data_IF_637731702950
#
_entry.id   IF_637731702950
#
_cell.length_a   1.000
_cell.length_b   1.000
_cell.length_c   1.000
_cell.angle_alpha   90.00
_cell.angle_beta   90.00
_cell.angle_gamma   90.00
#
_symmetry.space_group_name_H-M   'P 1'
#
loop_
_entity.id
_entity.type
_entity.pdbx_description
1 polymer ?
#
# COMPACT_ATOMS: atom_id res chain seq x y z
N UNK A 1 14.35 6.98 -6.61
CA UNK A 1 15.23 7.51 -5.82
C UNK A 1 14.66 6.48 -3.97
N UNK A 2 15.31 6.91 -3.03
CA UNK A 2 15.15 6.06 -1.97
C UNK A 2 14.04 6.97 -1.11
N UNK A 3 13.41 6.18 -0.21
CA UNK A 3 12.17 6.47 0.35
C UNK A 3 12.64 8.48 0.90
N UNK A 4 13.83 8.20 1.85
CA UNK A 4 14.05 9.38 2.44
C UNK A 4 14.27 10.73 1.58
N UNK A 5 14.09 10.39 -0.15
CA UNK A 5 13.84 11.59 -1.30
C UNK A 5 12.60 11.96 -1.12
N UNK A 6 11.49 11.09 -1.14
CA UNK A 6 9.92 11.64 -1.67
C UNK A 6 9.89 12.60 -1.35
N UNK A 7 9.44 12.74 0.17
CA UNK A 7 8.90 14.04 1.06
C UNK A 7 9.66 15.47 0.30
N UNK A 8 10.68 15.48 0.60
CA UNK A 8 11.98 16.62 0.20
C UNK A 8 11.69 16.77 -1.32
N UNK A 9 11.82 16.22 -2.03
CA UNK A 9 11.44 16.28 -3.72
C UNK A 9 9.70 16.57 -3.73
N UNK A 10 9.08 15.50 -3.25
CA UNK A 10 7.55 16.25 -3.54
C UNK A 10 7.16 18.03 -3.57
N UNK A 11 7.35 18.11 -1.97
CA UNK A 11 7.22 19.31 -1.38
C UNK A 11 8.14 20.63 -2.56
N UNK A 12 9.23 20.35 -2.50
CA UNK A 12 9.78 21.49 -3.45
C UNK A 12 9.00 21.17 -4.84
N UNK A 13 9.04 20.22 -5.68
CA UNK A 13 7.31 20.48 -6.54
C UNK A 13 6.19 21.04 -6.47
N UNK A 14 6.08 20.58 -5.33
CA UNK A 14 4.46 21.17 -4.76
C UNK A 14 4.84 22.75 -4.69
N UNK A 15 6.10 23.28 -4.08
CA UNK A 15 5.79 24.47 -3.61
C UNK A 15 6.41 25.31 -5.31
N UNK A 16 7.35 24.57 -6.19
CA UNK A 16 7.33 25.49 -7.30
C UNK A 16 6.28 25.23 -8.42
N UNK A 17 4.95 24.90 -7.81
CA UNK A 17 3.57 24.90 -8.58
C UNK A 17 3.53 23.82 -9.74
N UNK A 18 3.84 22.56 -9.00
CA UNK A 18 3.95 21.78 -9.77
C UNK A 18 3.11 20.62 -9.24
N UNK A 19 1.72 19.74 -10.35
CA UNK A 19 1.64 18.64 -9.30
C UNK A 19 2.63 17.11 -9.04
N UNK A 20 2.24 16.42 -8.70
CA UNK A 20 3.38 14.97 -8.18
C UNK A 20 2.33 13.70 -7.85
N UNK A 21 2.80 13.30 -8.67
CA UNK A 21 2.52 11.55 -8.73
C UNK A 21 4.25 11.36 -7.75
N UNK A 22 4.06 10.55 -6.49
CA UNK A 22 5.10 10.29 -6.09
C UNK A 22 5.17 8.41 -6.04
N UNK A 23 5.79 8.08 -5.43
CA UNK A 23 6.26 6.91 -5.44
C UNK A 23 5.80 6.40 -4.19
N UNK A 24 5.16 4.82 -4.26
CA UNK A 24 5.01 4.06 -2.70
C UNK A 24 6.68 3.65 -1.84
N UNK A 25 6.82 3.99 -0.81
CA UNK A 25 6.07 4.40 -0.04
C UNK A 25 5.72 5.83 -0.18
N UNK A 26 4.86 6.63 0.53
CA UNK A 26 4.50 7.95 0.16
C UNK A 26 5.62 8.61 0.79
N UNK A 27 6.18 8.22 2.18
CA UNK A 27 6.85 8.96 2.59
C UNK A 27 7.61 7.81 3.70
N UNK A 28 8.70 8.32 4.42
CA UNK A 28 9.20 7.19 6.11
C UNK A 28 8.48 7.16 7.06
N UNK A 29 7.43 7.90 7.00
CA UNK A 29 7.37 8.62 8.39
C UNK A 29 5.57 9.55 7.66
N UNK A 30 4.73 9.38 8.98
CA UNK A 30 3.71 9.78 8.54
C UNK A 30 3.49 11.27 8.58
N UNK A 31 4.48 12.13 9.87
CA UNK A 31 4.32 13.38 9.84
C UNK A 31 5.04 13.88 8.33
N UNK A 32 6.10 13.10 7.55
CA UNK A 32 6.88 13.47 6.36
C UNK A 32 5.61 13.54 5.32
N UNK A 33 4.70 12.56 5.25
CA UNK A 33 3.35 12.50 4.32
C UNK A 33 2.29 13.44 4.62
N UNK A 34 2.24 13.92 6.07
CA UNK A 34 1.18 14.95 6.53
C UNK A 34 1.94 16.22 5.87
N UNK A 35 3.14 16.82 6.04
CA UNK A 35 3.97 17.87 5.35
C UNK A 35 3.82 17.84 3.65
N UNK A 36 3.68 17.00 2.89
CA UNK A 36 3.53 16.72 1.59
C UNK A 36 1.82 17.00 1.17
N UNK A 37 1.16 16.87 2.32
CA UNK A 37 -0.64 17.40 2.14
C UNK A 37 -0.32 18.44 2.72
N UNK A 38 0.33 19.35 3.51
CA UNK A 38 0.26 20.70 3.59
C UNK A 38 0.92 21.20 2.72
N UNK A 39 1.65 20.68 1.98
CA UNK A 39 2.86 21.89 0.94
C UNK A 39 2.07 21.68 -0.86
N UNK A 40 0.54 20.34 -0.63
CA UNK A 40 -0.23 20.18 -2.04
C UNK A 40 -1.33 21.19 -1.56
N UNK A 41 -1.87 21.70 -0.30
CA UNK A 41 -2.81 22.59 0.24
C UNK A 41 -2.80 23.73 -0.35
N UNK A 42 -1.71 24.19 0.61
CA UNK A 42 -0.87 25.51 0.27
C UNK A 42 -0.42 26.43 -1.25
N UNK A 43 -0.10 24.78 -1.93
CA UNK A 43 0.19 25.44 -3.88
C UNK A 43 -1.25 25.13 -4.50
N UNK A 44 -2.19 24.50 -3.63
CA UNK A 44 -3.26 24.61 -4.66
C UNK A 44 -2.91 23.52 -5.87
N UNK A 45 -2.07 22.60 -6.38
CA UNK A 45 -1.63 21.67 -6.34
C UNK A 45 -2.11 20.09 -6.38
N UNK A 46 -2.21 18.94 -7.09
CA UNK A 46 -2.77 17.72 -7.13
C UNK A 46 -1.43 16.96 -6.70
N UNK A 47 -1.51 15.88 -5.47
CA UNK A 47 -0.60 14.97 -4.83
C UNK A 47 -0.87 13.44 -4.81
N UNK A 48 -0.65 12.50 -5.52
CA UNK A 48 -1.29 11.70 -6.13
C UNK A 48 0.09 10.55 -5.35
N UNK A 49 -0.81 9.17 -5.08
CA UNK A 49 0.42 8.03 -4.19
C UNK A 49 0.20 7.15 -5.31
N UNK A 50 1.46 6.48 -5.69
CA UNK A 50 1.73 5.45 -6.99
C UNK A 50 1.54 3.99 -6.32
N UNK A 51 0.07 3.81 -5.63
CA UNK A 51 -0.59 2.76 -5.09
C UNK A 51 -0.74 1.54 -6.57
N UNK A 52 0.02 1.45 -6.99
CA UNK A 52 -0.25 0.82 -8.45
C UNK A 52 -1.04 -0.36 -8.19
N UNK A 53 -1.30 -1.18 -7.39
CA UNK A 53 -1.93 -2.45 -7.67
C UNK A 53 -3.55 -1.70 -7.39
N UNK A 54 -3.98 -0.73 -6.97
CA UNK A 54 -5.53 0.00 -7.44
C UNK A 54 -6.01 -0.52 -8.80
N UNK A 55 -4.71 0.26 -10.23
CA UNK A 55 -5.31 -0.01 -11.38
C UNK A 55 -5.17 -1.21 -11.84
N UNK A 56 -4.53 -2.91 -10.88
CA UNK A 56 -4.73 -3.79 -11.53
C UNK A 56 -6.48 -4.20 -11.88
N UNK A 57 -6.39 -4.95 -13.40
CA UNK A 57 -8.18 -4.87 -13.62
C UNK A 57 -8.90 -6.04 -12.54
N UNK A 58 -7.98 -6.93 -12.54
CA UNK A 58 -8.62 -8.17 -11.20
C UNK A 58 -9.10 -7.10 -9.72
N UNK A 59 -8.13 -6.75 -9.41
CA UNK A 59 -8.45 -5.46 -8.11
C UNK A 59 -9.46 -4.63 -8.12
N UNK A 60 -9.65 -4.02 -9.48
CA UNK A 60 -10.88 -3.41 -9.51
C UNK A 60 -11.90 -3.75 -10.11
N UNK A 61 -11.83 -5.00 -10.69
CA UNK A 61 -13.44 -6.03 -11.09
C UNK A 61 -13.90 -6.63 -9.55
N UNK A 62 -12.82 -7.29 -8.46
CA UNK A 62 -13.43 -7.55 -7.38
C UNK A 62 -13.70 -6.25 -6.31
N UNK A 63 -13.44 -5.35 -6.00
CA UNK A 63 -14.08 -3.59 -5.60
C UNK A 63 -15.30 -3.98 -6.52
N UNK A 64 -15.32 -3.87 -7.63
CA UNK A 64 -16.53 -3.69 -8.29
C UNK A 64 -17.93 -4.93 -7.83
N UNK A 65 -17.38 -6.14 -7.85
CA UNK A 65 -18.40 -7.30 -7.01
C UNK A 65 -18.59 -6.57 -5.69
N UNK A 66 -17.31 -6.42 -5.03
CA UNK A 66 -17.99 -5.96 -3.40
C UNK A 66 -18.75 -4.73 -3.65
N UNK A 67 -18.96 -3.70 -4.01
CA UNK A 67 -19.67 -2.51 -4.48
C UNK A 67 -21.06 -2.57 -4.08
N UNK A 68 -21.18 -3.96 -5.53
CA UNK A 68 -22.33 -4.57 -6.09
C UNK A 68 -23.23 -5.15 -5.21
N UNK A 69 -22.36 -5.65 -3.66
CA UNK A 69 -22.79 -6.25 -2.67
C UNK A 69 -23.02 -7.88 -2.79
N UNK A 70 -22.53 -8.56 -4.24
CA UNK A 70 -22.35 -9.71 -4.06
C UNK A 70 -21.67 -10.87 -2.89
N UNK A 71 -20.80 -10.33 -2.59
CA UNK A 71 -20.69 -11.39 -1.19
C UNK A 71 -21.15 -10.54 0.36
N UNK A 72 -22.15 -10.06 -0.33
CA UNK A 72 -23.02 -9.48 1.19
C UNK A 72 -22.25 -8.17 2.29
N UNK A 73 -22.37 -8.46 3.23
CA UNK A 73 -21.36 -7.46 4.39
C UNK A 73 -20.19 -8.28 4.75
N UNK A 74 -19.40 -7.14 4.07
CA UNK A 74 -17.62 -7.56 4.41
C UNK A 74 -17.12 -7.91 6.04
N UNK A 75 -16.94 -9.05 6.26
CA UNK A 75 -16.65 -9.22 7.43
C UNK A 75 -15.41 -8.99 8.05
N UNK A 76 -14.28 -9.63 6.85
CA UNK A 76 -13.10 -9.51 7.45
C UNK A 76 -12.33 -9.62 5.55
N UNK A 77 -10.62 -9.67 6.01
CA UNK A 77 -9.75 -9.16 4.42
C UNK A 77 -8.31 -10.12 5.18
N UNK A 78 -7.84 -10.83 4.10
CA UNK A 78 -6.33 -11.00 4.23
C UNK A 78 -5.31 -10.86 3.00
N UNK A 79 -4.79 -10.17 3.14
CA UNK A 79 -3.81 -9.85 1.90
C UNK A 79 -2.44 -9.85 2.92
N UNK A 80 -1.25 -9.86 1.46
CA UNK A 80 -0.19 -10.29 2.18
C UNK A 80 0.67 -9.48 0.71
N UNK A 81 1.74 -8.96 0.87
CA UNK A 81 2.59 -8.32 0.16
C UNK A 81 4.38 -9.00 0.37
N UNK A 82 4.89 -10.36 -0.15
CA UNK A 82 6.13 -10.89 -0.10
C UNK A 82 7.23 -11.38 -0.74
N UNK A 83 7.89 -11.03 -0.58
CA UNK A 83 9.27 -11.39 -1.46
C UNK A 83 9.24 -13.15 -1.03
N UNK A 84 9.11 -13.64 -2.14
CA UNK A 84 9.21 -15.23 -1.76
C UNK A 84 10.46 -15.51 -2.22
N UNK A 85 11.19 -16.26 -1.36
CA UNK A 85 12.56 -16.72 -1.49
C UNK A 85 14.49 -15.56 -2.00
N UNK A 86 13.53 -14.45 -1.94
CA UNK A 86 14.10 -13.26 -1.91
C UNK A 86 14.14 -11.95 -1.05
N UNK A 87 15.57 -11.13 -1.08
CA UNK A 87 14.56 -9.77 -0.67
C UNK A 87 15.52 -8.39 -1.41
N UNK A 88 15.15 -8.00 -1.36
CA UNK A 88 15.73 -6.14 -1.66
C UNK A 88 17.19 -6.16 -1.01
N UNK A 89 18.46 -5.40 -1.15
CA UNK A 89 19.49 -4.70 -0.73
C UNK A 89 19.81 -3.34 -1.31
N UNK A 90 20.89 -3.11 -0.97
CA UNK A 90 21.30 -1.38 -1.17
C UNK A 90 21.02 -0.71 -0.02
N UNK A 91 20.33 0.60 -0.54
CA UNK A 91 19.36 1.42 0.26
C UNK A 91 18.00 0.93 1.16
N UNK A 92 17.38 -0.05 -0.08
CA UNK A 92 16.07 -0.80 0.97
C UNK A 92 16.71 -1.02 2.48
N UNK A 93 17.78 -1.59 2.67
CA UNK A 93 18.44 -2.43 4.19
C UNK A 93 18.69 -0.86 4.97
N UNK A 94 19.16 0.38 4.05
CA UNK A 94 19.68 1.26 5.23
C UNK A 94 18.21 1.86 5.87
N UNK A 95 18.03 1.79 7.54
CA UNK A 95 16.75 2.32 8.28
C UNK A 95 16.89 3.83 7.54
N UNK A 96 18.08 5.17 7.85
CA UNK A 96 18.04 5.81 7.10
C UNK A 96 17.43 6.39 5.92
N UNK A 97 17.76 5.95 4.82
CA UNK A 97 17.07 5.96 3.60
C UNK A 97 16.02 5.33 3.17
N UNK A 98 16.01 4.29 3.68
CA UNK A 98 14.32 3.54 3.37
C UNK A 98 13.57 3.76 4.74
N UNK A 99 13.76 4.04 5.53
CA UNK A 99 12.55 4.17 6.84
C UNK A 99 12.32 2.76 7.54
N UNK A 100 12.06 1.84 7.18
CA UNK A 100 11.62 0.69 7.34
C UNK A 100 12.22 -0.09 5.99
N UNK A 101 11.79 -1.67 6.36
CA UNK A 101 11.64 -2.62 5.77
C UNK A 101 11.12 -3.11 4.98
N UNK A 102 10.19 -4.56 4.93
CA UNK A 102 9.23 -5.44 4.05
C UNK A 102 7.97 -4.79 4.34
N UNK A 103 7.94 -3.71 5.67
CA UNK A 103 6.60 -3.46 6.06
C UNK A 103 6.53 -2.02 4.96
N UNK A 104 7.29 -1.08 4.49
CA UNK A 104 7.35 -0.45 4.05
C UNK A 104 7.50 -0.41 2.18
N UNK A 105 8.10 -1.39 2.21
CA UNK A 105 8.13 -2.17 0.85
C UNK A 105 6.58 -2.55 -0.04
N UNK A 106 6.72 -3.87 0.85
CA UNK A 106 5.85 -4.76 0.44
C UNK A 106 4.32 -4.72 1.02
N UNK A 107 4.56 -4.27 2.62
CA UNK A 107 3.07 -4.20 3.19
C UNK A 107 2.36 -3.13 3.00
N UNK A 108 2.90 -1.90 2.14
CA UNK A 108 2.32 -0.72 2.31
C UNK A 108 0.63 -0.73 1.24
N UNK A 109 1.49 -1.84 0.24
CA UNK A 109 0.19 -2.44 -1.04
C UNK A 109 -0.81 -3.35 -0.43
N UNK A 110 -0.17 -4.32 0.18
CA UNK A 110 -1.38 -4.83 0.67
C UNK A 110 -2.21 -3.61 1.35
N UNK A 111 -1.66 -3.28 2.34
CA UNK A 111 -2.51 -2.03 3.35
C UNK A 111 -3.15 -1.23 2.34
N UNK A 112 -2.65 -0.67 1.47
CA UNK A 112 -3.72 0.24 0.48
C UNK A 112 -4.57 -1.15 -0.28
N UNK A 113 -4.56 -1.95 -0.59
CA UNK A 113 -5.03 -3.05 -1.23
C UNK A 113 -6.07 -3.69 -0.81
N UNK A 114 -6.17 -3.74 0.86
CA UNK A 114 -7.51 -3.94 1.36
C UNK A 114 -8.29 -2.81 1.85
N UNK A 115 -7.86 -2.02 2.09
CA UNK A 115 -8.43 -0.29 2.12
C UNK A 115 -9.35 -0.48 1.07
N UNK A 116 -8.69 0.05 -0.16
CA UNK A 116 -9.47 0.36 -0.90
C UNK A 116 -10.81 -1.13 -1.55
N UNK A 117 -10.12 -2.07 -1.18
CA UNK A 117 -11.08 -3.24 -1.78
C UNK A 117 -12.43 -3.15 -0.93
N UNK A 118 -12.71 -2.25 0.60
CA UNK A 118 -13.58 -2.17 1.93
C UNK A 118 -13.99 -1.09 1.37
N UNK A 119 -13.53 -0.06 0.22
CA UNK A 119 -14.10 1.78 -0.14
C UNK A 119 -13.49 2.51 0.53
N UNK A 120 -12.29 2.16 1.05
CA UNK A 120 -11.55 3.69 1.49
C UNK A 120 -12.02 4.05 2.99
N UNK A 121 -12.31 3.08 3.75
CA UNK A 121 -12.62 3.53 4.99
C UNK A 121 -11.55 3.79 5.97
N UNK A 122 -11.86 4.81 6.89
CA UNK A 122 -11.40 5.24 7.75
C UNK A 122 -10.14 3.98 8.88
N UNK A 123 -9.01 4.61 8.71
CA UNK A 123 -8.04 3.51 10.08
C UNK A 123 -8.96 3.47 11.47
N UNK A 124 -9.52 2.69 12.45
CA UNK A 124 -9.57 2.51 13.50
C UNK A 124 -8.76 1.75 14.39
N UNK A 125 -7.81 0.97 14.28
CA UNK A 125 -6.50 0.34 15.16
C UNK A 125 -5.92 -0.21 14.40
N UNK A 126 -4.72 -0.68 14.86
CA UNK A 126 -3.56 -1.72 14.59
C UNK A 126 -2.85 -2.59 15.74
N UNK A 127 -2.81 -3.98 15.84
CA UNK A 127 -1.70 -4.16 16.32
C UNK A 127 -1.12 -5.22 15.30
N UNK A 128 0.35 -5.17 15.70
CA UNK A 128 1.48 -5.74 14.86
C UNK A 128 2.04 -6.47 15.48
N UNK A 129 2.87 -7.61 14.88
CA UNK A 129 4.21 -8.58 14.97
C UNK A 129 5.32 -8.30 13.90
N UNK A 130 6.54 -7.53 14.32
CA UNK A 130 7.53 -6.79 13.47
C UNK A 130 8.50 -7.65 13.44
N UNK A 131 9.65 -7.84 12.59
CA UNK A 131 11.06 -8.27 13.12
C UNK A 131 11.40 -8.37 12.02
N UNK A 132 13.12 -9.03 12.02
CA UNK A 132 14.43 -8.93 11.20
C UNK A 132 14.47 -10.62 12.12
N UNK A 133 14.34 -11.48 10.93
CA UNK A 133 14.55 -12.79 10.86
C UNK A 133 14.95 -13.97 9.55
N UNK A 134 15.35 -13.05 8.84
CA UNK A 134 15.78 -13.59 7.56
C UNK A 134 17.53 -12.58 7.04
N UNK A 135 17.54 -11.54 7.48
CA UNK A 135 18.89 -10.29 6.78
C UNK A 135 19.32 -10.27 8.56
N UNK A 136 20.88 -9.84 7.71
CA UNK A 136 21.65 -9.38 8.84
C UNK A 136 21.38 -7.55 8.66
N UNK A 137 20.69 -7.24 8.58
CA UNK A 137 20.52 -5.72 8.64
C UNK A 137 19.55 -4.97 9.79
N UNK A 138 19.09 -3.95 9.54
CA UNK A 138 18.39 -3.26 10.66
C UNK A 138 16.98 -2.47 10.55
N UNK A 139 16.26 -3.37 9.69
CA UNK A 139 14.98 -3.15 8.96
C UNK A 139 14.18 -4.18 9.13
N UNK A 140 13.12 -4.30 9.45
CA UNK A 140 11.68 -5.69 9.37
C UNK A 140 12.09 -6.26 7.72
N UNK A 141 11.49 -7.71 7.99
CA UNK A 141 11.84 -8.73 6.87
C UNK A 141 10.84 -9.59 7.19
N UNK A 142 9.86 -9.34 8.11
CA UNK A 142 8.70 -10.05 8.29
C UNK A 142 8.00 -9.15 9.40
N UNK A 143 6.96 -9.18 9.07
CA UNK A 143 5.23 -8.07 9.71
C UNK A 143 3.89 -8.96 9.40
N UNK A 144 3.18 -8.98 10.72
CA UNK A 144 1.81 -9.13 10.84
C UNK A 144 1.08 -8.69 11.34
N UNK A 145 0.08 -8.12 11.09
CA UNK A 145 -0.90 -6.99 11.45
C UNK A 145 -2.26 -7.25 11.34
N UNK A 146 -2.97 -7.08 12.67
CA UNK A 146 -4.44 -6.98 12.73
C UNK A 146 -5.03 -5.23 12.27
N UNK A 147 -5.14 -5.13 11.47
CA UNK A 147 -5.73 -3.82 11.26
C UNK A 147 -7.62 -3.58 11.43
N UNK A 148 -8.30 -2.62 12.32
CA UNK A 148 -9.48 -2.24 12.78
C UNK A 148 -9.59 -1.20 11.29
N UNK A 149 -11.25 -1.09 10.76
CA UNK A 149 -11.39 -0.15 9.98
C UNK A 149 -12.63 0.42 10.61
N UNK A 150 -13.10 1.69 10.39
CA UNK A 150 -14.17 2.21 11.21
C UNK A 150 -15.74 1.69 10.79
N UNK A 151 -15.78 0.95 9.24
CA UNK A 151 -16.81 0.49 8.68
C UNK A 151 -17.17 -1.12 9.55
N UNK A 152 -16.53 -1.07 10.54
CA UNK A 152 -16.44 -2.84 11.33
C UNK A 152 -15.89 -3.84 10.69
N UNK A 153 -14.96 -3.82 9.49
CA UNK A 153 -14.26 -4.83 9.31
C UNK A 153 -12.75 -5.02 9.49
N UNK A 154 -12.53 -6.04 9.55
CA UNK A 154 -11.43 -6.36 10.10
C UNK A 154 -10.12 -6.86 8.96
N UNK A 155 -8.96 -6.71 8.96
CA UNK A 155 -7.75 -6.62 7.70
C UNK A 155 -6.96 -7.82 8.60
N UNK A 156 -6.50 -8.70 8.07
CA UNK A 156 -5.51 -9.13 8.18
C UNK A 156 -3.85 -9.52 7.47
N UNK A 157 -2.83 -8.33 7.47
CA UNK A 157 -2.19 -8.34 6.52
C UNK A 157 -0.93 -9.13 6.83
N UNK A 158 0.00 -9.75 5.89
CA UNK A 158 1.09 -9.84 6.08
C UNK A 158 2.40 -9.38 5.30
N UNK A 159 3.30 -9.02 5.73
CA UNK A 159 4.62 -8.30 5.14
C UNK A 159 5.70 -9.14 4.90
N UNK A 160 6.71 -8.86 3.98
CA UNK A 160 7.89 -10.08 4.48
C UNK A 160 8.97 -9.97 3.10
N UNK A 161 10.06 -10.61 3.32
CA UNK A 161 11.21 -10.80 2.75
C UNK A 161 11.85 -12.04 2.87
N UNK A 162 12.43 -12.68 1.65
CA UNK A 162 13.05 -13.92 1.86
C UNK A 162 12.02 -15.32 2.22
N UNK A 163 10.53 -14.89 2.30
CA UNK A 163 9.22 -15.66 3.00
C UNK A 163 9.68 -16.94 1.84
N UNK A 164 9.65 -18.44 2.34
CA UNK A 164 10.46 -19.90 1.48
C UNK A 164 8.93 -20.25 1.38
N UNK A 165 7.96 -20.12 1.33
CA UNK A 165 6.64 -20.43 1.45
C UNK A 165 5.57 -19.64 -0.11
N UNK A 166 4.76 -20.10 -0.40
CA UNK A 166 3.63 -19.64 -1.34
C UNK A 166 3.99 -19.43 -2.59
N UNK A 167 4.87 -20.63 -3.10
CA UNK A 167 5.04 -21.31 -4.39
C UNK A 167 5.40 -19.59 -5.41
N UNK A 168 6.19 -18.96 -5.16
CA UNK A 168 6.62 -17.91 -5.77
C UNK A 168 5.11 -16.59 -6.29
N UNK A 169 4.61 -16.41 -5.34
CA UNK A 169 3.35 -16.12 -5.22
C UNK A 169 3.81 -14.81 -4.18
N UNK A 170 3.59 -13.49 -4.78
CA UNK A 170 4.06 -12.30 -3.82
C UNK A 170 3.18 -11.58 -3.28
N UNK A 171 2.08 -11.50 -3.97
CA UNK A 171 0.98 -10.65 -3.74
C UNK A 171 -0.42 -11.42 -3.73
N UNK A 172 -1.86 -11.07 -2.81
CA UNK A 172 -2.63 -11.79 -2.96
C UNK A 172 -3.44 -10.83 -1.90
N UNK A 173 -4.97 -10.94 -2.30
CA UNK A 173 -5.47 -10.42 -1.31
C UNK A 173 -7.01 -11.32 -1.30
N UNK A 174 -7.60 -11.69 -0.15
CA UNK A 174 -8.75 -12.79 -0.01
C UNK A 174 -9.96 -11.62 1.04
N UNK A 175 -11.33 -11.90 0.76
CA UNK A 175 -12.17 -11.38 1.27
C UNK A 175 -13.42 -12.16 1.27
N UNK A 176 -13.74 -12.31 2.62
CA UNK A 176 -14.69 -12.70 3.52
C UNK A 176 -15.99 -11.49 3.54
N UNK A 177 -17.50 -12.45 3.12
CA UNK A 177 -18.52 -11.54 3.08
C UNK A 177 -19.77 -12.36 3.52
N UNK A 178 -20.77 -12.65 4.11
CA UNK A 178 -21.96 -13.22 4.39
C UNK A 178 -22.58 -14.31 3.38
N UNK A 179 -22.23 -13.48 2.33
CA UNK A 179 -22.46 -14.06 1.09
C UNK A 179 -21.91 -14.72 0.46
N UNK A 180 -20.46 -14.79 0.16
CA UNK A 180 -19.49 -15.39 -0.07
C UNK A 180 -18.16 -14.82 0.27
N UNK A 181 -17.14 -15.67 -0.73
CA UNK A 181 -15.32 -15.53 -0.59
C UNK A 181 -15.34 -15.14 -2.22
N UNK A 182 -14.22 -14.49 -2.53
CA UNK A 182 -13.15 -14.39 -3.33
C UNK A 182 -12.14 -13.72 -3.18
N UNK A 183 -10.99 -13.98 -3.96
CA UNK A 183 -9.18 -13.26 -3.63
C UNK A 183 -9.21 -12.92 -5.09
N UNK A 184 -8.46 -11.67 -5.27
CA UNK A 184 -7.68 -10.89 -6.21
C UNK A 184 -7.70 -12.43 -7.09
N UNK A 185 -6.47 -12.82 -7.18
CA UNK A 185 -5.67 -14.06 -7.94
C UNK A 185 -6.42 -15.37 -7.65
N UNK A 186 -6.84 -16.61 -8.77
CA UNK A 186 -7.54 -17.56 -8.52
C UNK A 186 -5.99 -17.79 -9.00
N UNK A 187 -4.99 -18.68 -8.11
CA UNK A 187 -3.91 -19.50 -8.27
C UNK A 187 -3.79 -20.57 -8.79
N UNK A 188 -5.42 -21.89 -9.27
CA UNK A 188 -4.81 -22.66 -9.68
C UNK A 188 -4.30 -22.99 -11.05
N UNK A 189 -4.08 -21.97 -11.54
CA UNK A 189 -3.42 -21.69 -12.63
C UNK A 189 -2.45 -20.55 -13.08
N UNK A 190 -1.62 -20.02 -11.88
CA UNK A 190 -0.93 -18.79 -11.63
C UNK A 190 -0.41 -18.51 -12.84
N UNK A 191 0.17 -17.28 -13.02
CA UNK A 191 0.78 -16.66 -13.91
C UNK A 191 2.61 -17.28 -13.04
N UNK A 192 3.33 -17.60 -13.95
CA UNK A 192 5.19 -17.26 -14.06
C UNK A 192 5.39 -15.72 -13.79
N UNK A 193 5.76 -15.75 -12.40
CA UNK A 193 6.38 -14.38 -12.47
C UNK A 193 5.69 -13.05 -11.59
N UNK A 194 5.96 -11.93 -12.08
CA UNK A 194 5.50 -10.58 -11.58
C UNK A 194 4.39 -10.18 -12.12
N UNK A 195 3.10 -10.80 -12.83
CA UNK A 195 2.12 -10.23 -13.40
C UNK A 195 1.67 -9.26 -12.23
N UNK A 196 1.16 -9.46 -11.34
CA UNK A 196 0.69 -8.07 -10.23
C UNK A 196 1.39 -7.15 -10.32
N UNK A 197 2.44 -7.01 -10.99
CA UNK A 197 3.46 -5.93 -11.39
C UNK A 197 3.12 -5.51 -13.22
N UNK A 198 1.93 -5.65 -13.67
CA UNK A 198 2.12 -5.26 -15.67
C UNK A 198 2.06 -3.72 -15.59
N UNK A 199 2.71 -3.96 -16.89
CA UNK A 199 2.95 -2.57 -17.89
C UNK A 199 1.42 -1.63 -18.20
N UNK A 200 0.38 -2.38 -18.38
CA UNK A 200 -0.94 -1.51 -18.32
C UNK A 200 -1.52 -1.14 -17.53
N UNK A 201 -1.17 -1.73 -15.66
CA UNK A 201 -1.29 -1.32 -14.46
C UNK A 201 -0.89 0.06 -14.15
N UNK A 202 0.26 0.23 -14.63
CA UNK A 202 1.68 1.40 -14.42
C UNK A 202 0.74 2.51 -15.12
N UNK A 203 0.41 2.16 -16.57
CA UNK A 203 -0.06 3.32 -17.79
C UNK A 203 -1.61 3.37 -17.37
N UNK A 204 -2.29 2.78 -16.59
CA UNK A 204 -3.59 3.31 -16.16
C UNK A 204 -3.69 4.01 -14.85
N UNK A 205 -2.70 3.99 -13.98
CA UNK A 205 -2.14 4.92 -12.76
C UNK A 205 -1.69 6.24 -13.80
N UNK A 206 -0.94 6.23 -14.45
CA UNK A 206 -0.22 7.61 -14.94
C UNK A 206 -1.79 7.91 -15.92
N UNK A 207 -2.47 7.50 -16.52
CA UNK A 207 -3.52 7.81 -17.07
C UNK A 207 -4.53 8.55 -16.00
N UNK A 208 -4.75 7.96 -14.88
CA UNK A 208 -5.53 8.58 -13.77
C UNK A 208 -5.11 9.60 -13.32
N UNK A 209 -3.97 10.10 -12.82
CA UNK A 209 -3.19 11.02 -13.08
C UNK A 209 -3.35 12.61 -13.72
N UNK A 210 -3.25 12.42 -15.04
CA UNK A 210 -3.08 12.99 -16.26
C UNK A 210 -4.90 13.38 -16.57
N UNK A 211 -6.04 12.22 -16.58
CA UNK A 211 -7.20 12.95 -16.59
C UNK A 211 -7.30 13.63 -15.52
N UNK A 212 -7.31 12.86 -14.37
CA UNK A 212 -7.56 13.78 -12.96
C UNK A 212 -7.19 15.31 -13.23
N UNK A 213 -6.60 15.56 -14.06
CA UNK A 213 -5.95 16.89 -13.64
C UNK A 213 -6.51 17.35 -14.87
N UNK A 214 -6.82 16.80 -15.71
CA UNK A 214 -7.51 17.50 -17.05
C UNK A 214 -8.99 17.89 -17.02
N UNK A 215 -9.22 17.32 -15.79
CA UNK A 215 -10.88 17.15 -15.27
C UNK A 215 -10.87 18.30 -14.06
N UNK A 216 -10.09 18.80 -13.73
CA UNK A 216 -9.73 19.64 -12.42
C UNK A 216 -10.17 18.72 -11.03
N UNK A 217 -10.59 17.64 -10.69
CA UNK A 217 -10.40 16.96 -10.02
C UNK A 217 -8.99 16.14 -9.11
N UNK A 218 -9.29 15.87 -7.79
CA UNK A 218 -8.28 15.32 -7.01
C UNK A 218 -8.18 14.08 -7.69
N UNK A 219 -7.14 13.41 -8.37
CA UNK A 219 -7.10 12.31 -8.42
C UNK A 219 -6.58 11.83 -7.43
N UNK A 220 -6.66 9.47 -7.63
CA UNK A 220 -6.79 8.94 -6.67
C UNK A 220 -5.63 7.67 -7.02
N UNK A 221 -5.18 7.26 -6.24
CA UNK A 221 -5.16 7.56 -4.65
C UNK A 221 -4.88 8.71 -4.55
N UNK A 222 -5.09 9.85 -3.46
CA UNK A 222 -4.75 10.92 -3.19
C UNK A 222 -3.46 11.19 -2.33
N UNK A 223 -2.90 11.92 -1.83
CA UNK A 223 -2.05 12.17 -0.84
C UNK A 223 -2.42 11.67 0.39
N UNK A 224 -3.72 11.91 0.95
CA UNK A 224 -4.57 11.40 2.32
C UNK A 224 -5.00 9.98 2.11
N UNK A 225 -5.33 9.34 1.24
CA UNK A 225 -4.87 8.49 0.99
C UNK A 225 -3.88 7.28 1.48
N UNK A 226 -2.80 8.02 0.88
CA UNK A 226 -1.27 7.91 1.19
C UNK A 226 -1.14 7.94 2.93
N UNK A 227 -1.01 9.11 3.63
CA UNK A 227 -1.04 9.17 4.61
C UNK A 227 -2.07 8.26 5.87
N UNK A 228 -3.14 8.24 5.60
CA UNK A 228 -4.18 6.50 5.73
C UNK A 228 -3.06 5.08 6.22
N UNK A 229 -2.43 5.06 4.86
CA UNK A 229 -1.42 4.28 4.48
C UNK A 229 -0.09 4.35 5.69
N UNK A 230 0.42 5.46 5.65
CA UNK A 230 1.71 5.91 6.57
C UNK A 230 1.24 6.16 8.13
N UNK A 231 0.09 5.83 8.38
CA UNK A 231 -0.64 6.23 9.85
C UNK A 231 -0.49 4.74 10.33
N UNK A 232 -1.20 3.90 9.31
CA UNK A 232 -1.29 1.78 9.97
C UNK A 232 0.15 1.67 9.98
N UNK A 233 0.90 1.83 9.10
CA UNK A 233 2.78 1.67 9.36
C UNK A 233 2.94 2.37 10.79
N UNK A 234 2.78 3.55 10.86
CA UNK A 234 3.37 4.11 12.13
C UNK A 234 2.54 3.54 13.20
N UNK A 235 1.32 3.17 13.69
CA UNK A 235 0.74 2.44 14.60
C UNK A 235 1.24 0.84 14.67
N UNK A 236 1.92 0.48 13.44
CA UNK A 236 2.36 -0.85 13.36
C UNK A 236 3.48 -0.83 14.00
N UNK A 237 4.58 -0.30 13.49
CA UNK A 237 6.10 -0.31 14.21
C UNK A 237 5.68 -0.11 16.02
N UNK A 238 4.80 1.18 16.15
CA UNK A 238 4.72 1.42 17.59
C UNK A 238 3.87 0.10 18.43
N UNK A 239 3.03 -0.35 17.82
CA UNK A 239 2.48 -1.58 18.62
C UNK A 239 3.31 -2.70 18.77
N UNK A 240 4.60 -3.10 17.52
CA UNK A 240 5.40 -3.93 17.85
C UNK A 240 6.42 -3.34 18.73
N UNK A 241 6.77 -2.21 19.02
CA UNK A 241 7.73 -1.46 19.85
C UNK A 241 9.48 -1.30 19.34
N UNK A 242 8.93 -0.97 18.05
CA UNK A 242 10.28 -0.49 16.93
C UNK A 242 10.12 1.02 17.22
N UNK A 243 9.14 1.90 17.25
CA UNK A 243 9.37 3.26 17.55
C UNK A 243 8.48 3.84 18.53
#
# INVERSE_FOLDING_TARGET
TPNALHAPQAIACLEAGKHVLVEKPMARTLAEAEAMNVAAAASGRRLMVAHCWRFHDDVRALRTRIAGGELGEITKTRGYGVHAGWGPSGWFTDPELAGGGALLDMGVHAIDTVRFLLGDPALESVCARIATRYGDYAVDDDGLLLIGWANGTSSLVESGWWHPHLAGLEADTEVYGTAGYARIWDFTEGPEGYEHCSQPMYSAQVAEFIDALSEGRQPRPSGEDGAVVMDAVERAYRSAGIR
#
